data_IF_680395372139
#
_entry.id   IF_680395372139
#
_cell.length_a   1.000
_cell.length_b   1.000
_cell.length_c   1.000
_cell.angle_alpha   90.00
_cell.angle_beta   90.00
_cell.angle_gamma   90.00
#
_symmetry.space_group_name_H-M   'P 1'
#
loop_
_entity.id
_entity.type
_entity.pdbx_description
1 polymer ?
#
# COMPACT_ATOMS: atom_id res chain seq x y z
N UNK A 1 -0.27 -8.12 12.37
CA UNK A 1 1.20 -8.37 12.28
C UNK A 1 1.28 -8.72 10.14
N UNK A 2 2.12 -7.78 9.78
CA UNK A 2 2.28 -8.30 8.28
C UNK A 2 3.30 -9.00 8.32
N UNK A 3 2.73 -9.75 6.79
CA UNK A 3 3.03 -10.79 6.74
C UNK A 3 4.52 -11.09 6.12
N UNK A 4 4.57 -10.19 4.73
CA UNK A 4 5.62 -9.54 3.81
C UNK A 4 5.55 -8.07 3.42
N UNK A 5 6.10 -7.45 3.69
CA UNK A 5 6.43 -6.43 2.74
C UNK A 5 6.72 -6.33 1.46
N UNK A 6 5.81 -5.76 0.61
CA UNK A 6 6.40 -5.49 -0.71
C UNK A 6 6.53 -6.74 -1.71
N UNK A 7 5.70 -7.75 -1.64
CA UNK A 7 6.29 -9.10 -2.71
C UNK A 7 6.29 -8.57 -3.85
N UNK A 8 7.57 -9.07 -4.58
CA UNK A 8 7.29 -8.37 -5.99
C UNK A 8 9.11 -9.10 -6.57
N UNK A 9 9.20 -8.73 -7.46
CA UNK A 9 10.21 -9.57 -8.24
C UNK A 9 9.88 -10.46 -9.57
N UNK A 10 10.57 -11.06 -10.61
CA UNK A 10 10.25 -11.60 -12.01
C UNK A 10 9.68 -13.10 -12.03
N UNK A 11 9.34 -13.32 -10.35
CA UNK A 11 9.04 -14.80 -10.09
C UNK A 11 7.93 -14.43 -9.35
N UNK A 12 7.24 -13.33 -9.07
CA UNK A 12 5.56 -13.34 -8.69
C UNK A 12 4.58 -13.69 -9.52
N UNK A 13 3.91 -14.12 -8.90
CA UNK A 13 2.81 -15.02 -9.50
C UNK A 13 1.22 -15.24 -8.55
N UNK A 14 -0.31 -15.38 -9.14
CA UNK A 14 -0.88 -15.46 -8.43
C UNK A 14 -1.25 -16.89 -7.53
N UNK A 15 -1.02 -17.87 -8.33
CA UNK A 15 -0.46 -19.43 -7.32
C UNK A 15 0.43 -19.60 -6.05
N UNK A 16 1.43 -19.05 -6.42
CA UNK A 16 2.48 -18.91 -5.27
C UNK A 16 2.00 -17.79 -4.32
N UNK A 17 1.38 -16.78 -4.76
CA UNK A 17 1.11 -15.66 -3.78
C UNK A 17 -0.25 -16.30 -3.10
N UNK A 18 -1.27 -17.28 -3.70
CA UNK A 18 -2.59 -17.57 -2.32
C UNK A 18 -1.72 -18.75 -1.54
N UNK A 19 -1.36 -19.71 -2.35
CA UNK A 19 -0.41 -21.06 -1.08
C UNK A 19 0.21 -20.02 -0.03
N UNK A 20 1.11 -19.67 -0.72
CA UNK A 20 2.11 -19.08 0.87
C UNK A 20 1.85 -18.07 1.45
N UNK A 21 1.12 -17.20 0.84
CA UNK A 21 -0.11 -15.94 2.03
C UNK A 21 -0.96 -16.97 2.32
N UNK A 22 -1.51 -17.36 2.30
CA UNK A 22 -2.72 -18.69 2.71
C UNK A 22 -2.07 -19.11 4.04
N UNK A 23 -0.85 -19.94 3.82
CA UNK A 23 0.00 -20.68 4.51
C UNK A 23 0.05 -19.71 5.71
N UNK A 24 0.87 -18.83 5.85
CA UNK A 24 1.56 -17.86 6.85
C UNK A 24 0.51 -17.12 7.18
N UNK A 25 -0.64 -16.77 6.67
CA UNK A 25 -1.82 -16.14 7.47
C UNK A 25 -2.34 -17.70 8.65
N UNK A 26 -2.66 -18.33 7.84
CA UNK A 26 -3.33 -19.90 8.90
C UNK A 26 -2.13 -20.08 9.40
N UNK A 27 -0.75 -19.99 10.00
CA UNK A 27 -0.39 -20.51 10.99
C UNK A 27 -0.21 -19.49 12.40
N UNK A 28 -0.53 -17.82 11.89
CA UNK A 28 -0.32 -16.84 12.58
C UNK A 28 -1.72 -16.93 13.78
N UNK A 29 -2.94 -17.12 12.72
CA UNK A 29 -4.08 -17.16 13.29
C UNK A 29 -4.05 -18.66 14.17
N UNK A 30 -3.56 -19.89 14.08
CA UNK A 30 -3.72 -20.61 14.68
C UNK A 30 -2.79 -20.32 15.83
N UNK A 31 -1.91 -19.70 15.68
CA UNK A 31 -0.73 -20.05 17.12
C UNK A 31 -1.28 -19.14 17.90
N UNK A 32 -1.66 -17.72 17.39
CA UNK A 32 -2.70 -16.59 18.20
C UNK A 32 -3.95 -15.93 17.30
N UNK A 33 -5.17 -16.28 17.74
CA UNK A 33 -6.28 -15.95 16.65
C UNK A 33 -6.50 -14.70 17.20
N UNK A 34 -6.36 -13.86 18.10
CA UNK A 34 -6.14 -12.26 18.67
C UNK A 34 -5.55 -10.99 18.18
N UNK A 35 -4.77 -11.71 16.72
CA UNK A 35 -4.31 -10.54 16.47
C UNK A 35 -4.99 -10.28 14.82
N UNK A 36 -4.59 -8.87 14.09
CA UNK A 36 -5.17 -8.78 13.09
C UNK A 36 -3.92 -9.78 11.78
N UNK A 37 -3.97 -9.91 11.04
CA UNK A 37 -3.39 -10.61 9.99
C UNK A 37 -3.19 -9.43 9.30
N UNK A 38 -2.23 -8.98 8.90
CA UNK A 38 -1.86 -8.31 7.54
C UNK A 38 -1.61 -8.36 6.41
N UNK A 39 -2.69 -8.49 5.14
CA UNK A 39 -2.28 -9.23 3.64
C UNK A 39 -1.55 -8.18 2.58
N UNK A 40 -0.53 -8.36 2.63
CA UNK A 40 0.31 -7.49 1.68
C UNK A 40 -0.10 -8.53 -0.10
N UNK A 41 -0.51 -6.99 -0.71
CA UNK A 41 -0.85 -7.16 -2.40
C UNK A 41 0.85 -8.13 -3.43
N UNK A 42 0.84 -7.77 -4.55
CA UNK A 42 1.67 -7.80 -5.49
C UNK A 42 2.36 -6.45 -6.07
N UNK A 43 3.43 -6.35 -6.70
CA UNK A 43 4.07 -5.57 -7.82
C UNK A 43 4.39 -4.39 -6.63
N UNK A 44 5.42 -4.45 -5.42
CA UNK A 44 5.65 -3.52 -4.50
C UNK A 44 4.28 -3.01 -3.46
N UNK A 45 3.51 -3.79 -3.43
CA UNK A 45 2.04 -4.02 -2.88
C UNK A 45 1.25 -2.83 -3.31
N UNK A 46 1.39 -2.92 -4.40
CA UNK A 46 0.41 -1.43 -5.12
C UNK A 46 -0.57 -1.97 -6.15
N UNK A 47 -0.61 -3.36 -5.37
CA UNK A 47 -1.51 -4.40 -6.46
C UNK A 47 -2.27 -5.69 -6.10
N UNK A 48 -3.92 -5.09 -5.40
CA UNK A 48 -4.76 -6.38 -4.85
C UNK A 48 -5.76 -6.66 -5.69
N UNK A 49 -5.95 -6.13 -6.70
CA UNK A 49 -7.23 -6.06 -7.57
C UNK A 49 -7.71 -7.26 -8.45
N UNK A 50 -6.19 -8.42 -8.16
CA UNK A 50 -6.80 -10.33 -8.47
C UNK A 50 -7.86 -10.39 -7.88
N UNK A 51 -7.88 -9.89 -6.06
CA UNK A 51 -9.08 -10.67 -5.56
C UNK A 51 -10.45 -10.31 -5.93
N UNK A 52 -10.47 -8.92 -7.03
CA UNK A 52 -12.41 -9.23 -7.32
C UNK A 52 -12.09 -9.78 -8.12
N UNK A 53 -11.27 -11.08 -8.70
CA UNK A 53 -11.55 -12.48 -9.45
C UNK A 53 -11.80 -13.77 -8.65
N UNK A 54 -11.19 -13.15 -7.60
CA UNK A 54 -11.03 -14.94 -6.52
C UNK A 54 -10.64 -14.20 -5.28
N UNK A 55 -11.20 -14.31 -4.14
CA UNK A 55 -11.08 -13.72 -2.22
C UNK A 55 -9.87 -14.75 -1.79
N UNK A 56 -9.38 -14.18 -1.04
CA UNK A 56 -8.64 -15.12 -0.60
C UNK A 56 -9.51 -15.73 1.00
N UNK A 57 -9.94 -17.07 0.64
CA UNK A 57 -10.72 -17.85 1.28
C UNK A 57 -9.55 -18.61 2.57
N UNK A 58 -9.34 -17.63 3.69
CA UNK A 58 -8.76 -18.08 5.33
C UNK A 58 -9.97 -18.63 6.29
N UNK A 59 -11.05 -18.42 6.06
CA UNK A 59 -12.52 -18.63 6.79
C UNK A 59 -11.62 -17.76 8.62
N UNK A 60 -11.58 -16.51 8.35
CA UNK A 60 -11.25 -15.71 9.94
C UNK A 60 -12.03 -15.02 9.85
N UNK A 61 -12.86 -15.13 11.51
CA UNK A 61 -13.97 -14.09 11.43
C UNK A 61 -13.11 -12.62 12.61
N UNK A 62 -13.68 -11.71 11.60
CA UNK A 62 -13.03 -10.29 11.95
C UNK A 62 -11.37 -10.43 12.47
N UNK A 63 -10.21 -10.52 12.04
CA UNK A 63 -8.77 -10.83 11.70
C UNK A 63 -8.30 -10.40 10.53
N UNK A 64 -9.28 -10.19 9.61
CA UNK A 64 -8.30 -9.82 8.05
C UNK A 64 -8.51 -8.34 7.84
N UNK A 65 -7.22 -8.17 7.28
CA UNK A 65 -6.71 -6.49 6.90
C UNK A 65 -5.82 -6.58 5.75
N UNK A 66 -6.67 -5.76 4.71
CA UNK A 66 -5.43 -5.82 3.70
C UNK A 66 -4.42 -4.64 3.85
N UNK A 67 -3.94 -4.38 3.28
CA UNK A 67 -2.50 -3.60 3.03
C UNK A 67 -2.04 -2.96 1.43
N UNK A 68 -2.06 -2.02 1.04
CA UNK A 68 -1.45 -1.32 -0.37
C UNK A 68 -0.31 -0.06 0.50
N UNK A 69 0.44 0.18 -0.45
CA UNK A 69 1.60 1.09 -0.78
C UNK A 69 1.25 1.84 -1.88
N UNK A 70 1.34 3.67 -1.49
CA UNK A 70 1.20 4.39 -2.62
C UNK A 70 2.14 5.50 -2.33
N UNK A 71 3.12 5.11 -3.89
CA UNK A 71 4.26 7.21 -3.55
C UNK A 71 4.07 7.87 -4.99
N UNK A 72 4.28 8.70 -4.74
CA UNK A 72 4.61 9.93 -6.15
C UNK A 72 5.07 9.16 -7.26
N UNK A 73 6.10 8.62 -6.93
CA UNK A 73 6.49 7.54 -8.27
C UNK A 73 5.55 6.37 -8.49
N UNK A 74 4.82 5.82 -8.00
CA UNK A 74 3.76 4.77 -8.31
C UNK A 74 3.55 5.09 -9.41
N UNK A 75 3.46 4.88 -10.43
CA UNK A 75 3.14 4.49 -12.03
C UNK A 75 3.85 5.50 -12.85
N UNK A 76 4.04 6.28 -13.63
CA UNK A 76 5.16 7.04 -14.59
C UNK A 76 5.16 8.42 -13.82
N UNK A 77 6.20 8.86 -13.48
CA UNK A 77 6.60 10.09 -13.04
C UNK A 77 6.90 11.21 -13.69
N UNK A 78 6.68 11.22 -15.08
CA UNK A 78 6.50 12.21 -16.14
C UNK A 78 5.37 13.15 -16.31
N UNK A 79 4.21 12.27 -15.66
CA UNK A 79 3.05 12.75 -15.83
C UNK A 79 2.82 14.29 -14.49
N UNK A 80 3.39 14.30 -13.54
CA UNK A 80 3.41 15.55 -12.90
C UNK A 80 3.93 16.53 -13.42
N UNK A 81 4.73 16.37 -14.47
CA UNK A 81 5.20 17.79 -14.70
C UNK A 81 4.42 18.20 -16.71
N UNK A 82 4.38 17.02 -16.75
CA UNK A 82 3.54 17.37 -18.48
C UNK A 82 2.06 17.54 -18.59
N UNK A 83 1.04 17.38 -17.36
CA UNK A 83 -0.30 17.07 -17.44
C UNK A 83 -0.32 17.95 -16.07
N UNK A 84 -1.81 18.55 -16.45
CA UNK A 84 -3.02 19.18 -15.29
C UNK A 84 -2.73 18.27 -14.27
N UNK A 85 -2.63 19.12 -12.72
CA UNK A 85 -2.58 18.63 -11.36
C UNK A 85 -3.84 17.73 -11.10
N UNK A 86 -5.08 18.17 -11.57
CA UNK A 86 -6.37 18.15 -11.19
C UNK A 86 -6.51 16.70 -12.34
N UNK A 87 -5.86 16.35 -13.38
CA UNK A 87 -5.69 15.24 -13.84
C UNK A 87 -5.12 13.84 -13.24
N UNK A 88 -3.90 14.85 -12.88
CA UNK A 88 -2.79 13.64 -12.12
C UNK A 88 -3.39 13.16 -10.86
N UNK A 89 -3.87 13.93 -10.40
CA UNK A 89 -4.42 13.40 -8.71
C UNK A 89 -5.87 12.57 -9.11
N UNK A 90 -6.26 12.86 -9.72
CA UNK A 90 -7.69 11.84 -10.60
C UNK A 90 -6.69 10.27 -10.91
N UNK A 91 -6.27 10.58 -12.08
CA UNK A 91 -5.81 9.06 -12.13
C UNK A 91 -4.82 8.70 -10.89
N UNK A 92 -4.04 9.42 -10.31
CA UNK A 92 -3.27 8.68 -9.37
C UNK A 92 -4.42 7.84 -8.17
N UNK A 93 -5.36 8.68 -7.93
CA UNK A 93 -6.62 7.83 -6.72
C UNK A 93 -7.28 6.82 -7.64
N UNK A 94 -8.19 6.86 -8.55
CA UNK A 94 -8.44 6.21 -9.40
C UNK A 94 -7.64 5.07 -9.47
N UNK A 95 -6.42 4.83 -9.93
CA UNK A 95 -5.51 3.64 -10.21
C UNK A 95 -5.14 2.80 -8.70
N UNK A 96 -4.64 3.83 -7.64
CA UNK A 96 -5.20 3.17 -5.79
C UNK A 96 -6.79 2.28 -5.42
N UNK A 97 -8.13 3.14 -6.24
CA UNK A 97 -9.32 2.69 -5.78
C UNK A 97 -9.40 1.44 -6.86
N UNK A 98 -8.86 1.67 -7.96
CA UNK A 98 -9.08 -0.09 -8.94
C UNK A 98 -8.11 -1.01 -8.39
N UNK A 99 -6.77 -0.96 -7.70
CA UNK A 99 -6.13 -1.73 -7.03
C UNK A 99 -6.35 -2.03 -5.88
N UNK A 100 -6.69 -1.61 -4.70
CA UNK A 100 -6.88 -1.44 -3.46
C UNK A 100 -8.27 -1.19 -2.94
N UNK A 101 -9.07 -0.14 -3.17
CA UNK A 101 -9.83 0.65 -2.40
C UNK A 101 -11.08 0.11 -2.91
N UNK A 102 -10.93 -0.61 -3.81
CA UNK A 102 -12.61 -1.39 -4.12
C UNK A 102 -12.26 -2.44 -2.28
N UNK A 103 -11.48 -2.58 -1.69
CA UNK A 103 -12.02 -2.92 -0.76
C UNK A 103 -12.56 -3.10 0.21
N UNK A 104 -12.70 -1.80 0.35
CA UNK A 104 -13.92 -0.71 1.32
C UNK A 104 -15.25 -0.73 0.73
N UNK A 105 -15.60 -0.53 -0.49
CA UNK A 105 -16.32 -0.10 -1.25
C UNK A 105 -17.53 -1.41 -1.63
N UNK A 106 -17.13 -2.90 -1.67
CA UNK A 106 -17.82 -4.13 -2.01
C UNK A 106 -18.76 -3.77 -1.33
N UNK A 107 -19.34 -5.05 -1.71
CA UNK A 107 -20.71 -5.95 -1.16
C UNK A 107 -20.11 -6.91 0.42
N UNK A 108 -18.77 -7.28 0.21
CA UNK A 108 -18.39 -7.48 1.24
C UNK A 108 -17.16 -6.90 1.92
N UNK A 109 -16.94 -5.97 2.49
CA UNK A 109 -16.03 -4.83 2.66
C UNK A 109 -14.93 -5.14 3.50
N UNK A 110 -14.05 -4.91 3.28
CA UNK A 110 -12.69 -5.93 4.47
C UNK A 110 -11.92 -4.42 4.28
N UNK A 111 -11.24 -4.24 5.92
CA UNK A 111 -10.16 -3.19 6.22
C UNK A 111 -9.47 -3.16 5.08
N UNK A 112 -8.67 -1.68 5.09
CA UNK A 112 -7.73 -1.67 4.11
C UNK A 112 -6.86 -0.71 4.90
N UNK A 113 -5.62 -0.49 4.72
CA UNK A 113 -4.60 -0.32 5.70
C UNK A 113 -3.48 0.47 4.18
N UNK A 114 -3.32 1.53 4.14
CA UNK A 114 -2.05 2.06 3.47
C UNK A 114 -0.78 2.36 4.65
N UNK A 115 -0.44 1.09 4.62
CA UNK A 115 0.91 0.96 5.84
C UNK A 115 1.65 1.80 4.89
N UNK A 116 2.04 1.97 3.69
CA UNK A 116 3.29 2.94 3.46
C UNK A 116 2.78 3.93 2.14
N UNK A 117 2.84 5.31 2.80
CA UNK A 117 2.97 6.35 1.59
C UNK A 117 4.39 7.18 1.99
N UNK A 118 5.07 8.06 1.32
CA UNK A 118 5.82 8.82 1.79
C UNK A 118 6.09 9.60 0.75
N UNK A 119 7.17 10.45 1.34
CA UNK A 119 7.76 12.07 0.52
C UNK A 119 8.70 12.81 1.32
N UNK A 120 9.50 13.42 0.70
CA UNK A 120 10.51 14.59 1.17
C UNK A 120 10.00 15.30 1.85
N UNK A 121 10.10 15.49 3.23
CA UNK A 121 9.28 16.00 4.47
C UNK A 121 10.37 17.53 3.99
N UNK A 122 11.12 17.78 3.81
CA UNK A 122 12.18 18.88 3.19
C UNK A 122 11.92 20.11 2.14
N UNK A 123 10.42 19.42 1.97
CA UNK A 123 9.86 20.17 0.83
C UNK A 123 10.78 20.80 -0.89
N UNK A 124 11.38 19.87 -0.90
CA UNK A 124 12.29 20.41 -1.80
C UNK A 124 12.20 19.20 -3.33
N UNK A 125 11.35 18.39 -3.08
CA UNK A 125 10.87 17.71 -4.27
C UNK A 125 9.88 18.03 -4.81
N UNK A 126 9.44 18.55 -5.85
CA UNK A 126 8.41 18.88 -6.29
C UNK A 126 7.21 18.26 -6.57
N UNK A 127 7.41 16.75 -7.02
CA UNK A 127 6.80 15.91 -7.16
C UNK A 127 5.99 15.45 -6.06
N UNK A 128 6.49 15.01 -4.83
CA UNK A 128 6.30 14.72 -3.77
C UNK A 128 5.06 15.61 -3.27
N UNK A 129 5.34 17.14 -3.12
CA UNK A 129 4.75 18.32 -2.93
C UNK A 129 3.52 18.20 -3.58
N UNK A 130 3.45 17.79 -5.02
CA UNK A 130 2.31 18.01 -5.96
C UNK A 130 1.27 16.69 -5.48
N UNK A 131 1.96 15.46 -4.95
CA UNK A 131 1.10 14.15 -4.35
C UNK A 131 0.59 14.50 -3.27
N UNK A 132 1.29 14.81 -2.43
CA UNK A 132 0.59 14.58 -0.85
C UNK A 132 -0.77 15.15 -0.70
N UNK A 133 -0.89 16.13 -1.24
CA UNK A 133 -2.54 17.21 -1.04
C UNK A 133 -3.57 15.80 -1.52
N UNK A 134 -3.07 15.25 -2.87
CA UNK A 134 -4.21 14.29 -3.95
C UNK A 134 -4.42 13.16 -2.54
N UNK A 135 -3.05 12.59 -2.14
CA UNK A 135 -3.48 11.70 -1.36
C UNK A 135 -4.15 11.34 -0.03
N UNK A 136 -3.79 12.51 0.50
CA UNK A 136 -4.06 12.53 2.04
C UNK A 136 -5.85 13.07 1.58
N UNK A 137 -6.04 14.16 0.78
CA UNK A 137 -7.70 14.27 0.84
C UNK A 137 -8.26 13.29 0.37
N UNK A 138 -7.91 12.24 -0.28
CA UNK A 138 -8.14 10.66 -0.49
C UNK A 138 -8.41 10.27 0.81
N UNK A 139 -7.71 9.46 1.30
CA UNK A 139 -7.45 9.29 2.77
C UNK A 139 -8.48 10.00 3.88
N UNK A 140 -8.40 11.10 3.80
CA UNK A 140 -9.32 11.66 4.82
C UNK A 140 -10.79 11.47 4.14
N UNK A 141 -11.31 11.62 3.08
CA UNK A 141 -12.35 11.33 2.74
C UNK A 141 -13.22 10.30 2.40
N UNK A 142 -12.33 9.03 2.71
CA UNK A 142 -13.11 7.62 2.96
C UNK A 142 -12.77 7.07 4.35
N UNK A 143 -12.56 7.65 5.22
CA UNK A 143 -11.67 7.48 6.58
C UNK A 143 -10.90 6.14 6.42
N UNK A 144 -9.60 6.39 5.68
CA UNK A 144 -8.79 5.26 5.42
C UNK A 144 -7.32 5.66 6.50
N UNK A 145 -7.47 3.73 7.41
CA UNK A 145 -6.21 4.04 8.11
C UNK A 145 -4.87 4.00 7.43
N UNK A 146 -3.92 4.30 7.85
CA UNK A 146 -2.34 4.62 7.42
C UNK A 146 -1.34 4.85 8.20
N UNK A 147 -0.42 4.72 7.39
CA UNK A 147 1.51 4.86 8.17
C UNK A 147 1.93 5.54 7.22
N UNK A 148 2.83 6.39 7.68
CA UNK A 148 3.80 7.58 6.88
C UNK A 148 5.21 6.45 7.23
N UNK A 149 5.97 6.53 6.06
CA UNK A 149 7.13 5.81 5.84
C UNK A 149 7.98 7.03 5.22
N UNK A 150 8.96 7.43 6.03
CA UNK A 150 9.18 7.22 7.36
C UNK A 150 9.32 8.14 8.54
N UNK A 151 8.98 7.80 9.94
CA UNK A 151 9.67 8.27 10.91
C UNK A 151 11.24 8.31 11.14
N UNK A 152 12.00 8.33 10.71
CA UNK A 152 13.25 7.97 10.18
C UNK A 152 14.02 9.52 10.77
N UNK A 153 13.58 10.28 10.13
CA UNK A 153 14.52 11.90 10.12
C UNK A 153 15.72 12.16 9.31
N UNK A 154 16.87 12.88 9.38
CA UNK A 154 17.73 13.38 8.40
C UNK A 154 18.99 12.62 9.49
N UNK A 155 18.49 12.67 10.18
CA UNK A 155 19.92 12.12 11.54
C UNK A 155 20.97 10.87 11.52
N UNK A 156 19.78 10.18 10.77
CA UNK A 156 20.93 8.73 10.65
C UNK A 156 21.74 8.67 9.30
N UNK A 157 22.57 7.92 9.92
CA UNK A 157 23.96 7.46 8.65
C UNK A 157 23.28 6.42 7.84
N UNK A 158 22.83 6.36 6.71
CA UNK A 158 23.41 4.74 6.16
C UNK A 158 24.54 5.18 4.60
N UNK A 159 24.83 3.87 4.78
CA UNK A 159 26.01 3.80 4.06
C UNK A 159 27.07 4.80 4.22
N UNK A 160 27.66 5.42 5.25
CA UNK A 160 28.36 6.29 5.37
C UNK A 160 27.80 8.04 4.81
N UNK A 161 26.60 7.75 4.52
CA UNK A 161 26.20 9.17 4.44
C UNK A 161 25.00 9.99 4.44
N UNK A 162 25.34 10.90 5.92
CA UNK A 162 24.26 11.53 6.90
C UNK A 162 22.88 12.06 5.65
N UNK A 163 21.75 11.65 6.45
CA UNK A 163 20.42 12.15 6.14
C UNK A 163 20.23 11.26 4.93
N UNK A 164 21.06 10.57 4.35
CA UNK A 164 21.01 9.63 3.32
C UNK A 164 19.13 8.85 3.48
N UNK A 165 18.24 9.20 2.65
CA UNK A 165 16.78 8.92 2.87
C UNK A 165 17.09 7.26 2.37
N UNK A 166 15.67 6.68 2.23
CA UNK A 166 15.41 5.53 1.45
C UNK A 166 15.52 5.40 -0.03
#
# INVERSE_FOLDING_TARGET
>A
MDLRNELRGGRQNLHDWYKYVSQGAKTIHKHNPDLLVVISGLNFDNDLSFLKKKTLDLNFTNKLVYEAHIYSFSGTQDRWDLQPLNWVCSTVIETLKDQAGFLINGDNPVPLFISEFGYDMTGVNHVDNKFLPCFVSYAASVDLDWSLWSFGGSYYYREGTVGAGE
#
